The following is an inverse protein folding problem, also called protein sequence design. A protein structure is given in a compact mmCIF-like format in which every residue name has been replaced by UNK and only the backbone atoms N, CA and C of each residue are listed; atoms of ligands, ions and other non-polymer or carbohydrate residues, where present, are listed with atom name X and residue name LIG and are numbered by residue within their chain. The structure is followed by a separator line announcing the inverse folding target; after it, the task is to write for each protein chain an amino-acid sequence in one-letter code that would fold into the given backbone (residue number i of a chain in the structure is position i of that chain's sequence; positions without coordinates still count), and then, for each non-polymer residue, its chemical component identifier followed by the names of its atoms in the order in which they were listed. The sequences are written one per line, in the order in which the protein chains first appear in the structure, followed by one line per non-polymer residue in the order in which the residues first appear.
data_IF_553892905943
#
_entry.id   IF_553892905943
#
_cell.length_a   1.000
_cell.length_b   1.000
_cell.length_c   1.000
_cell.angle_alpha   90.00
_cell.angle_beta   90.00
_cell.angle_gamma   90.00
#
_symmetry.space_group_name_H-M   'P 1'
#
loop_
_entity.id
_entity.type
_entity.pdbx_description
1 polymer ?
#
# COMPACT_ATOMS: atom_id res chain seq x y z
N UNK A 1 23.20 -16.01 -10.74
CA UNK A 1 23.10 -13.92 -10.96
C UNK A 1 23.13 -14.03 -9.26
N UNK A 2 24.36 -13.22 -8.74
CA UNK A 2 24.86 -12.79 -7.63
C UNK A 2 23.92 -11.90 -6.84
N UNK A 3 23.20 -12.18 -5.81
CA UNK A 3 22.42 -10.91 -5.60
C UNK A 3 23.39 -9.94 -4.77
N UNK A 4 23.43 -8.46 -5.55
CA UNK A 4 24.25 -7.59 -5.39
C UNK A 4 23.50 -7.23 -3.97
N UNK A 5 24.59 -6.99 -2.89
CA UNK A 5 24.12 -6.80 -1.11
C UNK A 5 24.04 -4.83 -1.64
N UNK A 6 22.34 -4.63 -1.30
CA UNK A 6 22.68 -3.03 -1.29
C UNK A 6 23.08 -2.33 -0.37
N UNK A 7 23.65 -2.69 1.21
CA UNK A 7 23.42 -2.25 1.76
C UNK A 7 24.68 -1.53 2.38
N UNK A 8 25.48 -1.15 1.24
CA UNK A 8 26.91 -0.63 1.29
C UNK A 8 27.41 0.52 0.33
N UNK A 9 26.72 0.69 -0.64
CA UNK A 9 27.33 1.77 -1.53
C UNK A 9 27.02 3.04 -1.17
N UNK A 10 27.53 4.40 -1.06
CA UNK A 10 27.30 5.51 -0.59
C UNK A 10 26.62 6.02 -2.33
N UNK A 11 25.12 6.17 -1.78
CA UNK A 11 24.41 6.81 -3.72
C UNK A 11 24.96 8.03 -3.82
N UNK A 12 25.78 7.77 -4.98
CA UNK A 12 26.23 8.53 -5.50
C UNK A 12 24.61 9.98 -5.95
N UNK A 13 24.85 10.78 -5.17
CA UNK A 13 23.45 11.76 -5.12
C UNK A 13 23.42 12.66 -6.57
N UNK A 14 22.82 12.26 -7.45
CA UNK A 14 22.64 13.30 -9.01
C UNK A 14 21.67 14.56 -8.35
N UNK A 15 22.40 15.70 -7.85
CA UNK A 15 21.53 16.96 -7.55
C UNK A 15 21.01 17.49 -9.08
N UNK A 16 19.62 17.59 -9.28
CA UNK A 16 19.03 18.24 -10.51
C UNK A 16 18.50 19.78 -10.01
N UNK A 17 19.44 20.58 -10.24
CA UNK A 17 18.58 22.01 -9.88
C UNK A 17 18.18 22.49 -11.17
N UNK A 18 16.46 22.41 -11.05
CA UNK A 18 16.29 23.66 -11.92
C UNK A 18 15.50 24.84 -11.58
N UNK A 19 16.24 25.92 -11.84
CA UNK A 19 16.27 26.68 -11.53
C UNK A 19 14.74 27.91 -12.13
N UNK A 20 13.48 28.46 -11.58
CA UNK A 20 12.56 29.30 -11.99
C UNK A 20 12.93 31.00 -12.28
N UNK A 21 12.36 31.24 -12.24
CA UNK A 21 12.43 32.61 -12.60
C UNK A 21 12.46 33.69 -11.51
N UNK A 22 12.53 32.57 -10.21
CA UNK A 22 12.31 33.39 -8.92
C UNK A 22 13.65 33.31 -7.96
N UNK A 23 14.57 32.25 -8.57
CA UNK A 23 15.78 31.73 -8.18
C UNK A 23 15.94 30.83 -6.87
N UNK A 24 14.70 30.20 -7.02
CA UNK A 24 14.53 29.01 -5.77
C UNK A 24 15.24 27.61 -6.49
N UNK A 25 16.41 27.42 -6.31
CA UNK A 25 16.95 26.68 -6.43
C UNK A 25 16.67 25.04 -5.38
N UNK A 26 15.70 23.81 -5.71
CA UNK A 26 15.22 22.63 -5.47
C UNK A 26 16.18 22.21 -5.80
N UNK A 27 16.75 21.42 -4.96
CA UNK A 27 17.28 20.28 -4.58
C UNK A 27 16.58 18.71 -4.01
N UNK A 28 16.48 18.18 -5.44
CA UNK A 28 15.50 17.06 -5.45
C UNK A 28 16.27 15.74 -5.19
N UNK A 29 15.86 15.06 -3.97
CA UNK A 29 16.69 14.13 -3.53
C UNK A 29 15.54 13.14 -3.92
N UNK A 30 16.09 12.32 -5.39
CA UNK A 30 15.01 11.20 -5.93
C UNK A 30 15.48 9.78 -4.68
N UNK A 31 14.51 9.59 -3.84
CA UNK A 31 14.56 8.37 -3.29
C UNK A 31 13.27 7.44 -3.92
N UNK A 32 14.42 6.68 -4.37
CA UNK A 32 13.36 5.47 -4.88
C UNK A 32 12.61 4.33 -4.48
N UNK A 33 11.54 4.33 -4.49
CA UNK A 33 10.60 3.09 -3.46
C UNK A 33 11.01 1.96 -3.90
N UNK A 34 10.47 0.56 -3.34
CA UNK A 34 10.66 -0.61 -4.13
C UNK A 34 9.63 -1.57 -3.75
N UNK A 35 9.31 -2.64 -4.10
CA UNK A 35 8.22 -3.13 -3.49
C UNK A 35 9.03 -4.85 -3.35
N UNK A 36 8.47 -4.78 -1.75
CA UNK A 36 9.79 -5.98 -1.27
C UNK A 36 9.24 -7.20 -1.17
N UNK A 37 8.06 -7.27 -1.01
CA UNK A 37 6.97 -8.45 -0.82
C UNK A 37 5.28 -8.22 -1.82
N UNK A 38 4.69 -9.09 -1.80
CA UNK A 38 3.51 -8.70 -2.23
C UNK A 38 2.42 -10.21 -2.05
N UNK A 39 1.18 -10.31 -1.95
CA UNK A 39 0.34 -11.39 -1.67
C UNK A 39 -1.21 -11.16 -2.49
N UNK A 40 -1.57 -12.22 -2.79
CA UNK A 40 -3.14 -11.64 -3.28
C UNK A 40 -4.35 -12.96 -3.05
N UNK A 41 -5.33 -13.03 -2.61
CA UNK A 41 -6.30 -13.87 -2.89
C UNK A 41 -6.22 -14.30 -4.37
N UNK A 42 -6.93 -15.56 -4.38
CA UNK A 42 -7.52 -16.03 -5.55
C UNK A 42 -8.47 -14.96 -6.10
N UNK A 43 -8.84 -14.94 -7.14
CA UNK A 43 -10.21 -14.53 -7.58
C UNK A 43 -10.69 -15.33 -8.35
N UNK A 44 -12.60 -15.15 -7.91
CA UNK A 44 -13.21 -15.80 -7.72
C UNK A 44 -14.71 -14.90 -8.96
N UNK A 45 -15.89 -15.23 -9.85
CA UNK A 45 -16.54 -14.61 -10.23
C UNK A 45 -17.91 -14.24 -9.44
N UNK A 46 -17.81 -13.12 -9.52
CA UNK A 46 -18.66 -12.46 -8.89
C UNK A 46 -20.53 -12.86 -8.93
N UNK A 47 -21.20 -13.07 -7.56
CA UNK A 47 -22.46 -13.49 -7.51
C UNK A 47 -22.32 -15.23 -7.26
N UNK A 48 -21.49 -15.86 -8.07
CA UNK A 48 -21.46 -17.39 -8.37
C UNK A 48 -20.08 -18.00 -8.12
N UNK A 49 -19.14 -17.25 -7.44
CA UNK A 49 -18.19 -17.75 -6.84
C UNK A 49 -17.68 -18.38 -5.58
N UNK A 50 -16.38 -19.18 -5.16
CA UNK A 50 -16.66 -19.11 -3.91
C UNK A 50 -16.71 -18.38 -2.91
N UNK A 51 -15.87 -17.07 -3.28
CA UNK A 51 -15.78 -16.06 -2.42
C UNK A 51 -17.03 -14.98 -2.19
N UNK A 52 -18.30 -15.50 -3.48
CA UNK A 52 -19.25 -14.45 -2.91
C UNK A 52 -19.77 -14.25 -1.88
N UNK A 53 -19.93 -15.01 -0.92
CA UNK A 53 -20.25 -15.47 0.33
C UNK A 53 -19.41 -14.47 1.18
N UNK A 54 -17.98 -14.22 1.11
CA UNK A 54 -17.22 -14.15 2.34
C UNK A 54 -16.62 -12.61 2.46
N UNK A 55 -16.76 -12.14 3.98
CA UNK A 55 -16.82 -10.84 3.95
C UNK A 55 -15.27 -10.32 3.34
N UNK A 56 -15.54 -9.32 2.50
CA UNK A 56 -14.15 -8.50 1.96
C UNK A 56 -12.99 -8.17 2.97
N UNK A 57 -13.63 -7.50 3.98
CA UNK A 57 -12.62 -7.15 4.84
C UNK A 57 -11.91 -7.82 5.92
N UNK A 58 -12.53 -9.30 5.95
CA UNK A 58 -11.92 -10.96 6.25
C UNK A 58 -11.02 -11.16 5.61
N UNK A 59 -11.54 -11.13 4.62
CA UNK A 59 -10.14 -12.32 3.70
C UNK A 59 -9.27 -10.86 2.92
N UNK A 60 -9.28 -9.84 3.24
CA UNK A 60 -8.52 -9.05 2.66
C UNK A 60 -7.17 -8.46 3.83
N UNK A 61 -8.01 -8.79 4.87
CA UNK A 61 -7.09 -8.74 6.34
C UNK A 61 -6.26 -10.06 6.36
N UNK A 62 -6.73 -11.39 5.94
CA UNK A 62 -6.00 -12.44 6.22
C UNK A 62 -4.94 -12.57 5.51
N UNK A 63 -4.95 -11.51 4.22
CA UNK A 63 -3.86 -11.57 3.17
C UNK A 63 -2.72 -10.76 3.76
N UNK A 64 -2.69 -9.45 4.41
CA UNK A 64 -2.44 -8.87 5.25
C UNK A 64 -1.47 -9.46 6.06
N UNK A 65 -2.46 -10.21 7.08
CA UNK A 65 -1.56 -11.16 8.10
C UNK A 65 -0.38 -12.43 7.32
N UNK A 66 -0.93 -12.39 6.11
CA UNK A 66 0.13 -13.55 5.79
C UNK A 66 1.01 -12.89 4.82
N UNK A 67 1.34 -11.40 4.76
CA UNK A 67 2.07 -10.77 4.03
C UNK A 67 3.01 -10.31 5.68
N UNK A 68 2.34 -9.76 6.61
CA UNK A 68 3.29 -9.85 7.85
C UNK A 68 3.95 -10.76 8.14
N UNK A 69 3.56 -12.21 8.24
CA UNK A 69 3.93 -13.43 8.96
C UNK A 69 5.57 -14.02 7.29
N UNK A 70 5.90 -13.36 6.52
CA UNK A 70 6.47 -13.64 5.94
C UNK A 70 7.77 -12.18 5.62
N UNK A 71 7.44 -11.70 6.03
CA UNK A 71 8.48 -10.07 6.35
C UNK A 71 9.24 -10.29 7.75
N UNK A 72 10.55 -9.72 7.59
CA UNK A 72 11.38 -10.04 8.61
C UNK A 72 11.23 -8.75 8.90
N UNK A 73 10.05 -7.91 9.10
CA UNK A 73 10.50 -6.39 9.60
C UNK A 73 9.17 -6.20 10.82
N UNK A 74 9.27 -5.75 12.10
CA UNK A 74 8.79 -5.24 13.18
C UNK A 74 7.85 -4.94 12.53
N UNK A 75 6.28 -5.00 12.85
CA UNK A 75 5.19 -4.06 12.28
C UNK A 75 4.97 -2.95 12.86
N UNK A 76 5.44 -2.74 13.70
CA UNK A 76 5.26 -0.86 14.26
C UNK A 76 6.28 0.12 13.17
N UNK A 77 7.08 -1.00 12.28
CA UNK A 77 7.78 0.10 11.43
C UNK A 77 6.56 0.52 9.98
N UNK A 78 5.68 -0.07 9.84
CA UNK A 78 4.75 0.21 8.78
C UNK A 78 3.95 1.64 9.35
N UNK A 79 4.30 2.86 8.40
CA UNK A 79 3.37 3.94 8.95
C UNK A 79 2.69 4.38 8.22
N UNK A 80 1.74 3.29 7.30
CA UNK A 80 0.61 3.35 6.86
C UNK A 80 -0.15 2.27 5.76
N UNK A 81 -1.12 1.85 5.92
CA UNK A 81 -1.69 0.83 4.98
C UNK A 81 -2.87 1.85 4.17
N UNK A 82 -2.60 1.83 3.06
CA UNK A 82 -3.22 2.53 1.46
C UNK A 82 -3.90 1.52 0.75
N UNK A 83 -5.15 1.25 1.14
CA UNK A 83 -5.98 0.30 0.54
C UNK A 83 -6.99 1.13 -0.89
N UNK A 84 -6.61 1.27 -2.00
CA UNK A 84 -7.73 0.98 -3.57
C UNK A 84 -9.09 0.35 -3.26
N UNK A 85 -10.36 0.58 -3.17
CA UNK A 85 -11.36 0.37 -2.86
C UNK A 85 -12.58 1.37 -4.24
N UNK A 86 -13.03 0.39 -5.04
CA UNK A 86 -13.93 1.48 -6.66
C UNK A 86 -15.08 1.67 -5.19
N UNK A 87 -15.77 0.50 -4.58
CA UNK A 87 -16.77 0.49 -4.07
C UNK A 87 -17.13 0.68 -2.94
N UNK A 88 -16.74 1.34 -2.03
CA UNK A 88 -16.34 1.42 -0.68
C UNK A 88 -18.10 1.26 -0.43
N UNK A 89 -18.79 -0.08 0.01
CA UNK A 89 -19.48 0.41 0.39
C UNK A 89 -19.94 -1.40 1.42
N UNK A 90 -20.64 -1.31 2.48
CA UNK A 90 -21.37 -2.58 3.03
C UNK A 90 -19.76 -2.78 3.70
N UNK A 91 -19.71 -4.05 3.66
CA UNK A 91 -18.13 -4.46 4.75
C UNK A 91 -16.92 -4.18 4.07
N UNK A 92 -16.96 -3.38 2.82
CA UNK A 92 -15.61 -2.82 2.31
C UNK A 92 -15.92 -1.37 2.51
N UNK A 93 -17.15 -0.56 3.01
CA UNK A 93 -16.96 0.45 3.18
C UNK A 93 -16.58 1.31 4.49
N UNK A 94 -16.76 2.49 5.19
CA UNK A 94 -16.16 3.33 5.27
C UNK A 94 -14.55 3.55 5.35
N UNK A 95 -13.25 3.32 6.02
CA UNK A 95 -11.85 3.55 5.90
C UNK A 95 -11.19 1.81 5.98
N UNK A 96 -11.51 1.24 4.81
CA UNK A 96 -11.07 -0.27 4.74
C UNK A 96 -9.91 -0.42 4.75
N UNK A 97 -9.14 0.70 4.32
CA UNK A 97 -7.97 -0.05 5.09
C UNK A 97 -7.10 0.43 5.93
N UNK A 98 -8.17 1.25 7.26
CA UNK A 98 -7.88 1.22 8.19
C UNK A 98 -8.50 0.30 8.93
N UNK A 99 -9.49 -0.65 8.82
CA UNK A 99 -10.40 -1.99 9.50
C UNK A 99 -9.11 -2.77 9.30
N UNK A 100 -8.39 -2.98 7.91
CA UNK A 100 -7.43 -3.98 7.64
C UNK A 100 -6.45 -3.80 8.32
N UNK A 101 -5.84 -2.65 8.50
CA UNK A 101 -4.79 -2.56 9.49
C UNK A 101 -5.10 -3.12 11.04
N UNK A 102 -6.47 -2.94 11.46
CA UNK A 102 -6.75 -3.09 13.22
C UNK A 102 -7.22 -4.45 12.98
N UNK A 103 -8.08 -4.85 11.63
CA UNK A 103 -7.71 -6.52 11.86
C UNK A 103 -6.83 -7.64 11.65
N UNK A 104 -5.41 -7.35 11.02
CA UNK A 104 -4.23 -7.30 10.49
C UNK A 104 -3.39 -7.74 12.19
N UNK A 105 -3.47 -7.19 13.03
CA UNK A 105 -2.86 -7.18 14.37
C UNK A 105 -1.91 -6.09 14.48
N UNK A 106 -1.97 -4.98 12.99
CA UNK A 106 -0.88 -4.27 13.25
C UNK A 106 -0.95 -3.06 14.40
N UNK A 107 0.26 -2.15 14.96
CA UNK A 107 -0.06 -1.65 16.38
C UNK A 107 -1.38 -0.39 16.35
N UNK A 108 -2.06 -0.27 17.12
CA UNK A 108 -3.49 0.66 16.97
C UNK A 108 -2.94 2.40 16.54
N UNK A 109 -1.83 2.29 16.94
CA UNK A 109 -0.82 3.69 16.30
C UNK A 109 0.10 3.57 14.50
N UNK A 110 -0.99 2.57 13.68
CA UNK A 110 -0.72 2.38 12.34
C UNK A 110 -1.43 2.71 11.87
N UNK A 111 -1.73 3.96 10.87
CA UNK A 111 -2.71 4.52 10.38
C UNK A 111 -3.61 3.60 9.38
N UNK A 112 -4.73 3.86 8.54
CA UNK A 112 -4.98 3.52 7.14
C UNK A 112 -5.94 4.47 6.24
N UNK A 113 -5.71 4.25 5.10
CA UNK A 113 -6.63 5.25 4.23
C UNK A 113 -7.16 4.16 3.15
N UNK A 114 -8.26 4.59 2.97
CA UNK A 114 -9.36 4.02 1.48
C UNK A 114 -8.94 5.31 0.92
N UNK A 115 -8.56 4.58 -0.91
CA UNK A 115 -8.61 5.61 -1.68
C UNK A 115 -9.16 5.44 -2.71
N UNK A 116 -9.96 5.66 -3.81
CA UNK A 116 -10.76 5.20 -5.05
C UNK A 116 -10.26 6.50 -5.70
N UNK A 117 -10.01 5.25 -7.08
CA UNK A 117 -9.69 5.97 -8.49
C UNK A 117 -10.14 4.76 -9.72
N UNK A 118 -11.69 4.15 -8.94
CA UNK A 118 -11.91 2.99 -9.49
C UNK A 118 -11.40 1.82 -9.90
N UNK A 119 -10.96 1.47 -11.01
CA UNK A 119 -10.13 0.25 -11.29
C UNK A 119 -8.55 0.50 -11.37
N UNK A 120 -8.73 1.87 -11.01
CA UNK A 120 -7.02 1.92 -10.99
C UNK A 120 -6.65 2.26 -9.60
N UNK A 121 -7.61 2.23 -8.39
CA UNK A 121 -7.22 2.69 -7.07
C UNK A 121 -6.24 1.80 -5.95
N UNK A 122 -6.06 0.82 -6.69
CA UNK A 122 -4.59 -0.10 -6.09
C UNK A 122 -3.53 0.58 -6.91
N UNK A 123 -3.06 0.71 -7.88
CA UNK A 123 -2.28 1.12 -8.50
C UNK A 123 -1.99 2.81 -7.41
N UNK A 124 -2.74 3.06 -7.67
CA UNK A 124 -2.85 4.38 -7.02
C UNK A 124 -2.49 4.66 -5.70
N UNK A 125 -2.41 3.60 -4.84
CA UNK A 125 -2.34 3.68 -3.56
C UNK A 125 -0.50 3.64 -3.61
N UNK A 126 -0.07 2.46 -4.33
CA UNK A 126 1.47 2.33 -4.78
C UNK A 126 2.12 3.51 -5.05
N UNK A 127 1.40 4.66 -5.96
CA UNK A 127 1.83 6.26 -6.52
C UNK A 127 1.67 7.09 -4.99
N UNK A 128 0.77 6.71 -4.01
CA UNK A 128 0.82 7.70 -2.85
C UNK A 128 1.97 6.73 -1.98
N UNK A 129 1.90 5.83 -1.53
CA UNK A 129 3.30 5.49 -0.90
C UNK A 129 4.58 5.88 -1.66
N UNK A 130 4.80 5.81 -3.08
CA UNK A 130 6.04 6.22 -3.61
C UNK A 130 6.63 7.79 -3.36
N UNK A 131 5.08 8.42 -3.34
CA UNK A 131 5.54 9.81 -3.44
C UNK A 131 5.74 10.07 -1.90
N UNK A 132 4.70 9.62 -0.64
CA UNK A 132 5.26 9.85 0.54
C UNK A 132 6.71 9.05 0.73
N UNK A 133 7.31 8.27 0.64
CA UNK A 133 8.51 8.07 0.79
C UNK A 133 9.41 8.71 0.04
N UNK A 134 9.39 9.24 -1.19
CA UNK A 134 10.26 10.59 -1.89
C UNK A 134 9.75 11.76 -1.07
N UNK A 135 8.86 12.12 -0.37
CA UNK A 135 8.71 13.48 0.47
C UNK A 135 9.28 13.11 2.02
N UNK A 136 9.74 12.15 2.45
CA UNK A 136 10.07 11.77 3.62
C UNK A 136 8.85 11.61 4.55
N UNK A 137 8.14 11.87 4.19
CA UNK A 137 6.63 11.30 5.01
C UNK A 137 6.81 10.08 5.50
N UNK A 138 7.83 8.59 5.49
CA UNK A 138 7.63 7.68 5.71
C UNK A 138 8.41 6.58 4.96
N UNK A 139 8.93 5.68 5.44
CA UNK A 139 9.86 4.35 5.01
C UNK A 139 9.03 3.63 4.52
N UNK A 140 7.94 2.48 5.47
CA UNK A 140 7.67 1.80 5.00
C UNK A 140 5.73 1.45 5.22
N UNK A 141 5.43 0.81 3.97
CA UNK A 141 3.84 1.45 3.59
C UNK A 141 3.31 0.09 3.07
N UNK A 142 2.37 -0.55 3.41
CA UNK A 142 1.52 -1.33 2.79
C UNK A 142 0.37 -0.87 1.96
N UNK A 143 0.86 -1.42 0.74
CA UNK A 143 -0.62 -0.87 -0.55
C UNK A 143 -1.37 -2.24 -0.92
N UNK A 144 -2.36 -2.19 -1.45
CA UNK A 144 -3.26 -3.14 -1.45
C UNK A 144 -4.63 -2.07 -2.13
N UNK A 145 -5.63 -3.33 -2.83
CA UNK A 145 -6.84 -3.38 -3.13
C UNK A 145 -7.92 -4.35 -2.79
N UNK A 146 -9.05 -4.00 -2.80
CA UNK A 146 -10.03 -4.59 -2.03
C UNK A 146 -11.25 -4.31 -2.98
N UNK A 147 -11.87 -5.25 -3.47
CA UNK A 147 -13.40 -5.48 -3.86
C UNK A 147 -13.99 -6.84 -4.09
N UNK A 148 -14.86 -6.68 -3.75
CA UNK A 148 -16.35 -7.92 -3.82
C UNK A 148 -17.42 -6.85 -4.24
N UNK A 149 -17.51 -7.41 -5.55
CA UNK A 149 -18.64 -7.29 -6.37
C UNK A 149 -20.28 -8.25 -6.15
N UNK A 150 -19.75 -9.18 -5.42
CA UNK A 150 -21.43 -9.56 -4.89
C UNK A 150 -21.57 -9.01 -3.55
N UNK A 151 -21.35 -8.04 -2.97
CA UNK A 151 -21.22 -7.85 -1.27
C UNK A 151 -22.06 -6.13 -1.60
N UNK A 152 -21.32 -5.71 -2.85
CA UNK A 152 -22.10 -4.58 -3.33
C UNK A 152 -23.59 -3.89 -3.94
N UNK A 153 -24.54 -2.91 -3.16
CA UNK A 153 -25.71 -3.08 -3.83
C UNK A 153 -25.90 -2.28 -5.12
#
# INVERSE_FOLDING_TARGET
MPVEDYSRTPRSFKIYCSGNRYGVVTCRHIVSSVIVDWRRTPFSRSHKGELSGVRPDEFASQVLVELLNNLDIDPAEIDDVIVGCAYPEGEQGYNIGRLMALMSGLPKETPGITINRLCGSSMQAIMYASANISAGWGECFVCGGIESMSRVK
#
